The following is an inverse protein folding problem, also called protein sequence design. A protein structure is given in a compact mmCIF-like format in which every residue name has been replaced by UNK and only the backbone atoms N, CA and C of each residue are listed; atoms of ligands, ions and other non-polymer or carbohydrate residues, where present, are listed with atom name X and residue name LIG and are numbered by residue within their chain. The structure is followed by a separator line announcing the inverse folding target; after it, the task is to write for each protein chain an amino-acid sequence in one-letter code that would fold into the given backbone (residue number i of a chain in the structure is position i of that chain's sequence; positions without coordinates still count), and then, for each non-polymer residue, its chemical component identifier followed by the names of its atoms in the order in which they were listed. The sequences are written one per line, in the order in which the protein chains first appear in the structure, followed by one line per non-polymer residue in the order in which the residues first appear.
data_IF_632349469107
#
_entry.id   IF_632349469107
#
_cell.length_a   1.000
_cell.length_b   1.000
_cell.length_c   1.000
_cell.angle_alpha   90.00
_cell.angle_beta   90.00
_cell.angle_gamma   90.00
#
_symmetry.space_group_name_H-M   'P 1'
#
loop_
_entity.id
_entity.type
_entity.pdbx_description
1 polymer ?
#
# COMPACT_ATOMS: atom_id res chain seq x y z
N UNK A 1 1.62 -9.43 10.60
CA UNK A 1 0.89 -8.71 11.81
C UNK A 1 0.15 -7.83 10.97
N UNK A 2 -0.95 -7.45 10.59
CA UNK A 2 -1.79 -6.82 9.74
C UNK A 2 -1.28 -4.96 9.61
N UNK A 3 -1.46 -4.32 10.84
CA UNK A 3 -1.06 -2.77 10.95
C UNK A 3 -0.25 -2.65 10.31
N UNK A 4 -0.42 -1.16 9.75
CA UNK A 4 0.61 -0.65 9.14
C UNK A 4 1.87 0.52 9.39
N UNK A 5 0.85 0.37 11.23
CA UNK A 5 2.26 1.03 11.95
C UNK A 5 2.88 2.12 11.37
N UNK A 6 2.02 2.92 10.96
CA UNK A 6 2.21 4.49 10.24
C UNK A 6 3.74 5.50 10.99
N UNK A 7 3.51 5.75 11.60
CA UNK A 7 4.40 6.37 12.77
C UNK A 7 5.86 5.43 13.04
N UNK A 8 5.95 4.36 12.98
CA UNK A 8 7.11 3.65 13.43
C UNK A 8 7.74 3.06 11.85
N UNK A 9 6.58 3.04 10.87
CA UNK A 9 7.37 2.89 9.56
C UNK A 9 7.55 4.30 8.84
N UNK A 10 7.61 5.82 9.46
CA UNK A 10 7.93 6.99 9.12
C UNK A 10 8.86 6.71 10.09
N UNK A 11 9.72 6.88 11.09
CA UNK A 11 10.45 6.62 11.62
C UNK A 11 11.91 5.66 11.21
N UNK A 12 11.27 4.61 10.45
CA UNK A 12 12.04 3.96 10.08
C UNK A 12 12.89 4.19 8.76
N UNK A 13 11.64 4.58 7.94
CA UNK A 13 11.94 5.31 6.38
C UNK A 13 13.01 6.32 6.51
N UNK A 14 12.62 7.39 7.56
CA UNK A 14 13.58 8.17 8.14
C UNK A 14 15.07 7.70 8.26
N UNK A 15 15.54 7.04 9.30
CA UNK A 15 16.43 5.94 10.03
C UNK A 15 17.38 5.90 8.78
N UNK A 16 16.42 5.13 8.13
CA UNK A 16 16.83 4.29 6.47
C UNK A 16 17.57 5.68 5.34
N UNK A 17 16.94 6.48 5.10
CA UNK A 17 17.25 7.47 4.63
C UNK A 17 18.29 8.33 5.00
N UNK A 18 18.82 8.73 6.13
CA UNK A 18 20.11 8.69 6.55
C UNK A 18 21.09 7.86 7.13
N UNK A 19 20.60 6.68 7.50
CA UNK A 19 21.91 5.80 7.19
C UNK A 19 22.91 4.84 5.88
N UNK A 20 21.61 5.01 5.33
CA UNK A 20 21.70 4.24 3.86
C UNK A 20 21.59 2.72 3.41
N UNK A 21 21.98 2.74 4.93
CA UNK A 21 22.20 0.57 5.47
C UNK A 21 21.07 0.10 6.48
N UNK A 22 20.84 -0.99 6.70
CA UNK A 22 20.06 -1.81 7.51
C UNK A 22 20.50 -2.16 8.73
N UNK A 23 21.58 -2.02 8.71
CA UNK A 23 23.12 -2.55 9.46
C UNK A 23 22.82 -1.32 10.99
N UNK A 24 23.15 -0.06 10.91
CA UNK A 24 22.98 0.79 10.78
C UNK A 24 21.69 1.22 11.66
N UNK A 25 20.55 0.96 10.82
CA UNK A 25 19.75 1.51 11.05
C UNK A 25 19.07 1.03 12.34
N UNK A 26 19.27 -0.77 12.53
CA UNK A 26 18.95 -1.46 13.75
C UNK A 26 19.78 -0.97 14.75
N UNK A 27 20.96 -0.44 14.67
CA UNK A 27 21.39 -0.39 15.96
C UNK A 27 21.22 1.20 16.35
N UNK A 28 20.72 1.82 15.65
CA UNK A 28 20.21 3.19 16.02
C UNK A 28 18.56 2.79 17.07
N UNK A 29 18.40 1.94 16.39
CA UNK A 29 16.27 1.91 16.55
C UNK A 29 16.90 1.21 17.54
N UNK A 30 17.50 0.06 18.10
CA UNK A 30 17.59 -0.56 19.75
C UNK A 30 18.44 0.32 20.77
N UNK A 31 19.30 1.19 20.33
CA UNK A 31 20.20 1.90 21.09
C UNK A 31 19.27 3.13 21.53
N UNK A 32 18.79 3.58 20.70
CA UNK A 32 17.88 4.94 21.05
C UNK A 32 16.64 5.01 21.32
N UNK A 33 16.20 3.59 21.31
CA UNK A 33 15.24 3.17 21.85
C UNK A 33 13.80 3.74 21.41
N UNK A 34 13.87 4.33 19.86
CA UNK A 34 12.84 5.16 19.21
C UNK A 34 11.88 4.59 19.40
N UNK A 35 11.22 3.31 19.81
CA UNK A 35 9.61 2.82 20.36
C UNK A 35 9.50 3.04 21.65
N UNK A 36 10.22 4.34 21.87
CA UNK A 36 9.62 5.18 23.43
C UNK A 36 8.78 4.63 24.47
N UNK A 37 8.21 3.31 24.14
CA UNK A 37 7.00 2.87 25.12
C UNK A 37 6.61 1.30 25.22
N UNK A 38 7.66 1.01 24.77
CA UNK A 38 7.60 -0.15 24.31
C UNK A 38 9.17 -1.53 24.50
N UNK A 39 8.32 -2.63 25.39
CA UNK A 39 9.73 -3.29 25.81
C UNK A 39 10.52 -4.04 24.61
N UNK A 40 11.69 -4.34 25.21
CA UNK A 40 12.43 -4.74 23.95
C UNK A 40 12.73 -5.53 22.48
N UNK A 41 11.04 -6.48 23.73
CA UNK A 41 10.23 -7.79 22.20
C UNK A 41 9.83 -7.22 21.50
N UNK A 42 8.79 -5.94 21.85
CA UNK A 42 7.82 -5.51 20.68
C UNK A 42 8.47 -4.63 20.07
N UNK A 43 9.88 -3.73 20.27
CA UNK A 43 10.82 -3.00 19.40
C UNK A 43 11.50 -3.77 18.87
N UNK A 44 11.53 -4.82 18.75
CA UNK A 44 12.29 -6.06 18.12
C UNK A 44 11.08 -6.56 17.25
N UNK A 45 9.90 -6.73 17.33
CA UNK A 45 8.93 -7.26 16.20
C UNK A 45 8.51 -6.06 15.81
N UNK A 46 8.28 -4.98 15.71
CA UNK A 46 8.42 -3.52 15.09
C UNK A 46 9.26 -3.33 14.12
N UNK A 47 10.70 -3.71 14.55
CA UNK A 47 11.62 -3.79 13.11
C UNK A 47 11.66 -4.64 12.36
N UNK A 48 11.47 -5.94 13.14
CA UNK A 48 11.16 -7.28 12.33
C UNK A 48 10.20 -6.90 11.20
N UNK A 49 9.26 -6.45 11.55
CA UNK A 49 7.99 -6.60 10.46
C UNK A 49 8.11 -5.65 9.35
N UNK A 50 8.13 -4.05 10.02
CA UNK A 50 8.90 -3.26 8.78
C UNK A 50 9.87 -3.55 8.09
N UNK A 51 11.09 -3.40 8.73
CA UNK A 51 12.34 -4.06 8.22
C UNK A 51 11.92 -4.71 6.71
N UNK A 52 10.86 -5.88 6.94
CA UNK A 52 10.94 -6.98 6.01
C UNK A 52 9.76 -6.39 4.98
N UNK A 53 9.02 -5.99 4.99
CA UNK A 53 8.43 -4.87 4.18
C UNK A 53 9.02 -4.10 3.49
N UNK A 54 10.13 -3.31 4.04
CA UNK A 54 10.58 -1.96 3.03
C UNK A 54 12.14 -3.16 2.45
N UNK A 55 12.34 -4.03 2.66
CA UNK A 55 13.72 -4.92 1.99
C UNK A 55 13.05 -5.55 1.16
N UNK A 56 12.12 -6.21 1.13
CA UNK A 56 11.33 -7.01 0.21
C UNK A 56 10.31 -6.33 -0.54
N UNK A 57 10.46 -4.81 -0.91
CA UNK A 57 9.63 -4.14 -1.70
C UNK A 57 9.78 -4.60 -3.34
N UNK A 58 9.29 -4.53 -3.95
CA UNK A 58 9.39 -4.63 -5.31
C UNK A 58 9.73 -3.24 -5.70
N UNK A 59 10.91 -3.45 -7.15
CA UNK A 59 11.12 -1.88 -7.80
C UNK A 59 9.86 -1.47 -8.47
N UNK A 60 8.52 -1.96 -8.36
CA UNK A 60 7.62 -1.09 -9.01
C UNK A 60 6.93 -0.38 -7.62
N UNK A 61 7.74 -0.16 -6.27
CA UNK A 61 6.94 0.78 -5.45
C UNK A 61 8.22 1.62 -5.01
N UNK A 62 8.42 3.16 -4.25
CA UNK A 62 9.03 3.79 -4.42
C UNK A 62 10.32 3.18 -3.72
N UNK A 63 11.32 3.77 -3.50
CA UNK A 63 12.68 3.24 -2.72
C UNK A 63 12.30 3.82 -1.05
N UNK A 64 12.60 2.61 -0.19
CA UNK A 64 12.30 3.03 1.33
C UNK A 64 12.85 4.23 1.32
N UNK A 65 14.04 4.34 1.00
CA UNK A 65 15.20 5.83 0.95
C UNK A 65 14.01 7.20 0.50
N UNK A 66 13.46 6.49 -0.46
CA UNK A 66 12.77 8.23 -0.73
C UNK A 66 11.20 8.59 -0.12
N UNK A 67 10.81 7.46 0.56
CA UNK A 67 9.25 7.44 1.47
C UNK A 67 9.51 8.88 2.56
N UNK A 68 10.83 9.23 3.09
CA UNK A 68 10.76 10.84 3.97
C UNK A 68 9.75 11.85 2.90
N UNK A 69 10.44 12.06 1.82
CA UNK A 69 10.10 13.11 0.92
C UNK A 69 8.77 12.63 0.40
N UNK A 70 8.33 11.26 0.03
CA UNK A 70 6.87 11.00 -0.26
C UNK A 70 6.17 11.38 0.78
N UNK A 71 6.44 11.22 1.96
CA UNK A 71 5.56 11.61 3.35
C UNK A 71 5.81 12.30 3.26
N UNK A 72 6.56 13.57 3.37
CA UNK A 72 6.40 15.39 3.38
C UNK A 72 5.18 15.80 2.62
N UNK A 73 5.05 15.36 0.93
CA UNK A 73 4.43 15.88 0.16
C UNK A 73 2.81 15.37 0.51
N UNK A 74 2.70 14.41 1.65
CA UNK A 74 1.24 13.88 1.48
C UNK A 74 0.68 15.00 2.41
N UNK A 75 -0.78 15.12 2.28
CA UNK A 75 -1.45 16.44 3.04
C UNK A 75 -2.25 15.66 3.95
N UNK A 76 -2.43 14.25 4.18
CA UNK A 76 -2.83 13.95 5.17
C UNK A 76 -2.35 12.47 5.82
N UNK A 77 -2.76 11.63 7.14
CA UNK A 77 -2.36 10.69 8.05
C UNK A 77 -2.86 9.78 6.74
N UNK A 78 -3.94 9.70 6.01
CA UNK A 78 -4.66 9.15 5.31
C UNK A 78 -3.60 8.80 4.08
N UNK A 79 -3.10 9.73 3.84
CA UNK A 79 -2.45 9.26 2.35
C UNK A 79 -1.18 9.12 2.43
N UNK A 80 -0.41 9.06 3.51
CA UNK A 80 0.54 8.35 4.17
C UNK A 80 0.45 6.62 4.56
N UNK A 81 -0.91 6.75 4.96
CA UNK A 81 -1.34 5.19 5.20
C UNK A 81 -1.69 4.61 3.65
N UNK A 82 -1.96 5.02 2.56
CA UNK A 82 -2.24 4.82 1.59
C UNK A 82 -1.48 4.36 0.92
N UNK A 83 0.21 5.16 0.76
CA UNK A 83 1.02 4.77 0.19
C UNK A 83 1.80 3.85 1.26
N UNK A 84 1.89 3.80 2.64
CA UNK A 84 2.49 2.39 2.91
C UNK A 84 1.88 0.65 3.35
N UNK A 85 0.35 1.24 2.15
CA UNK A 85 -0.44 0.15 2.33
C UNK A 85 0.03 -0.83 0.91
N UNK A 86 0.35 0.06 -0.25
CA UNK A 86 1.29 -0.57 -0.76
C UNK A 86 2.57 -2.29 -0.16
N UNK A 87 3.20 -1.23 0.27
CA UNK A 87 4.36 -1.85 0.82
C UNK A 87 3.79 -3.30 1.93
N UNK A 88 2.48 -2.88 2.67
CA UNK A 88 1.83 -4.12 3.68
C UNK A 88 1.52 -5.33 2.49
N UNK A 89 0.95 -4.55 1.61
CA UNK A 89 0.11 -5.80 0.20
C UNK A 89 1.02 -6.23 -0.40
N UNK A 90 2.39 -6.11 -0.92
CA UNK A 90 3.57 -6.78 -1.54
C UNK A 90 4.34 -7.93 -0.72
N UNK A 91 4.18 -7.25 0.88
CA UNK A 91 5.19 -8.10 1.66
C UNK A 91 4.08 -9.00 2.27
N UNK A 92 2.55 -9.25 2.49
CA UNK A 92 2.05 -9.77 3.18
C UNK A 92 1.31 -10.79 2.47
N UNK A 93 1.81 -12.21 2.06
CA UNK A 93 0.64 -12.63 1.42
C UNK A 93 -0.69 -13.40 1.24
N UNK A 94 -0.96 -12.86 2.91
CA UNK A 94 -2.67 -13.48 2.69
C UNK A 94 -3.66 -11.89 2.72
N UNK A 95 -2.49 -10.60 3.13
CA UNK A 95 -3.16 -9.12 2.67
C UNK A 95 -3.08 -9.19 1.08
N UNK A 96 -2.46 -9.83 0.50
CA UNK A 96 -2.19 -9.39 -1.37
C UNK A 96 -2.88 -10.22 -1.39
N UNK A 97 -3.71 -11.40 -0.90
CA UNK A 97 -4.34 -12.32 -1.55
C UNK A 97 -5.80 -11.45 -1.63
N UNK A 98 -6.43 -11.52 -0.55
CA UNK A 98 -7.61 -11.07 -0.10
C UNK A 98 -7.80 -9.37 -1.10
N UNK A 99 -6.95 -8.65 -0.59
CA UNK A 99 -7.17 -7.76 -1.65
C UNK A 99 -7.19 -7.78 -2.89
N UNK A 100 -6.22 -8.57 -3.80
CA UNK A 100 -6.22 -9.21 -5.16
C UNK A 100 -8.04 -9.93 -5.37
N UNK A 101 -8.63 -10.52 -4.63
CA UNK A 101 -9.83 -10.77 -4.16
C UNK A 101 -11.12 -9.64 -4.78
N UNK A 102 -10.52 -8.66 -4.15
CA UNK A 102 -11.76 -7.34 -3.83
C UNK A 102 -10.85 -6.62 -5.22
N UNK A 103 -10.35 -6.37 -5.85
CA UNK A 103 -10.10 -5.79 -6.59
C UNK A 103 -10.25 -6.66 -7.98
N UNK A 104 -10.46 -8.08 -8.31
CA UNK A 104 -10.86 -9.00 -9.08
C UNK A 104 -12.68 -8.46 -8.88
N UNK A 105 -13.02 -8.48 -8.17
CA UNK A 105 -14.46 -8.24 -7.96
C UNK A 105 -14.50 -6.51 -8.89
N UNK A 106 -14.42 -5.81 -8.33
CA UNK A 106 -14.39 -4.32 -8.98
C UNK A 106 -14.15 -4.31 -10.15
N UNK A 107 -13.30 -5.00 -10.25
CA UNK A 107 -12.30 -5.37 -12.41
C UNK A 107 -13.81 -6.02 -13.17
N UNK A 108 -14.52 -6.88 -12.18
CA UNK A 108 -15.24 -7.61 -13.02
C UNK A 108 -16.87 -6.47 -12.72
N UNK A 109 -16.84 -5.43 -12.32
CA UNK A 109 -18.12 -4.73 -12.02
C UNK A 109 -18.85 -5.61 -11.22
N UNK A 110 -18.60 -5.93 -10.54
CA UNK A 110 -19.72 -6.49 -9.36
C UNK A 110 -20.07 -5.38 -8.82
N UNK A 111 -21.20 -4.76 -7.56
CA UNK A 111 -21.68 -4.06 -7.54
C UNK A 111 -21.44 -4.59 -6.23
N UNK A 112 -21.34 -5.72 -5.45
CA UNK A 112 -21.33 -6.20 -4.26
C UNK A 112 -20.76 -4.72 -3.38
N UNK A 113 -20.89 -4.95 -2.15
CA UNK A 113 -20.57 -3.53 -1.10
C UNK A 113 -19.31 -4.12 -0.43
N UNK A 114 -18.09 -3.59 -0.61
CA UNK A 114 -17.10 -3.83 -0.02
C UNK A 114 -17.41 -4.83 1.73
N UNK A 115 -17.68 -5.98 1.59
CA UNK A 115 -17.95 -6.51 2.95
C UNK A 115 -16.39 -7.06 3.63
N UNK A 116 -16.13 -6.58 4.64
CA UNK A 116 -15.04 -6.89 5.49
C UNK A 116 -15.16 -7.51 6.78
N UNK A 117 -16.13 -7.83 6.65
CA UNK A 117 -17.07 -8.99 7.96
C UNK A 117 -16.38 -9.93 8.18
N UNK A 118 -16.08 -10.57 9.50
CA UNK A 118 -15.08 -12.00 9.88
C UNK A 118 -15.59 -13.12 9.13
N UNK A 119 -16.77 -13.42 8.75
CA UNK A 119 -17.52 -13.76 7.53
C UNK A 119 -16.89 -14.43 6.58
N UNK A 120 -17.07 -12.98 5.70
CA UNK A 120 -16.41 -12.54 4.53
C UNK A 120 -15.50 -12.78 4.01
N UNK A 121 -14.44 -11.91 5.07
CA UNK A 121 -12.60 -12.47 4.69
C UNK A 121 -12.86 -13.84 5.48
N UNK A 122 -12.76 -14.37 6.35
CA UNK A 122 -12.95 -15.85 6.80
C UNK A 122 -12.95 -17.16 5.11
N UNK A 123 -14.23 -16.44 4.33
CA UNK A 123 -15.08 -16.90 3.30
C UNK A 123 -13.91 -17.11 2.23
N UNK A 124 -12.88 -15.66 1.85
CA UNK A 124 -11.78 -15.41 1.34
C UNK A 124 -10.89 -15.94 1.26
N UNK A 125 -10.45 -16.48 2.92
CA UNK A 125 -9.11 -17.30 2.81
C UNK A 125 -9.58 -18.33 2.79
N UNK A 126 -10.73 -18.93 2.93
CA UNK A 126 -10.68 -20.49 2.87
C UNK A 126 -10.63 -20.80 1.45
N UNK A 127 -10.24 -20.18 0.57
CA UNK A 127 -10.43 -20.57 -0.85
C UNK A 127 -8.58 -20.43 -1.38
N UNK A 128 -8.17 -19.56 -0.28
CA UNK A 128 -6.62 -19.66 -0.71
C UNK A 128 -6.08 -21.23 -0.39
N UNK A 129 -5.33 -20.95 -1.79
CA UNK A 129 -4.50 -22.59 -1.90
C UNK A 129 -3.05 -22.16 -2.34
N UNK A 130 -1.96 -22.55 -1.22
CA UNK A 130 -0.74 -22.31 -0.99
C UNK A 130 -0.13 -23.26 -2.48
N UNK A 131 1.33 -22.36 -2.50
CA UNK A 131 2.02 -23.37 -3.87
C UNK A 131 2.60 -24.34 -3.21
N UNK A 132 2.54 -25.32 -2.61
CA UNK A 132 2.77 -26.28 -2.34
C UNK A 132 1.24 -27.76 -2.12
N UNK A 133 0.10 -26.74 -2.60
CA UNK A 133 -0.99 -27.16 -2.66
C UNK A 133 -1.78 -27.13 -1.19
N UNK A 134 -1.23 -26.99 -0.12
CA UNK A 134 -1.69 -26.56 1.42
C UNK A 134 -3.20 -25.37 0.81
N UNK A 135 -4.17 -25.45 2.20
CA UNK A 135 -5.50 -24.86 2.29
C UNK A 135 -4.57 -23.92 3.24
N UNK A 136 -5.32 -22.58 3.96
CA UNK A 136 -5.49 -21.83 5.00
C UNK A 136 -6.23 -22.87 6.44
N UNK A 137 -5.00 -22.94 7.16
CA UNK A 137 -5.24 -23.66 8.22
C UNK A 137 -4.79 -22.82 9.47
N UNK A 138 -4.94 -21.73 9.74
CA UNK A 138 -4.76 -20.91 10.77
C UNK A 138 -5.91 -21.26 11.90
N UNK A 139 -5.28 -21.80 13.23
CA UNK A 139 -6.75 -21.58 14.19
C UNK A 139 -7.52 -20.08 14.15
N UNK A 140 -8.28 -20.85 14.77
CA UNK A 140 -9.49 -19.67 14.81
C UNK A 140 -9.30 -18.13 15.51
N UNK A 141 -8.76 -17.98 16.93
CA UNK A 141 -8.36 -17.21 17.44
C UNK A 141 -7.22 -15.79 16.36
N UNK A 142 -6.01 -17.06 15.67
CA UNK A 142 -5.31 -16.03 15.03
C UNK A 142 -5.86 -15.91 13.98
N UNK A 143 -7.03 -16.19 12.92
CA UNK A 143 -7.74 -15.63 12.08
C UNK A 143 -8.66 -14.96 12.63
N UNK A 144 -9.36 -15.07 13.61
CA UNK A 144 -10.04 -13.89 14.02
C UNK A 144 -9.46 -12.38 14.09
N UNK A 145 -7.82 -12.64 14.82
CA UNK A 145 -7.23 -11.49 15.16
C UNK A 145 -6.52 -10.73 13.35
N UNK A 146 -6.37 -11.47 12.95
CA UNK A 146 -6.06 -11.27 11.22
C UNK A 146 -7.20 -10.46 10.52
N UNK A 147 -8.32 -10.43 10.32
CA UNK A 147 -9.46 -10.10 10.43
C UNK A 147 -9.45 -8.67 11.29
N UNK A 148 -9.51 -8.16 12.56
CA UNK A 148 -9.25 -7.52 13.04
C UNK A 148 -8.26 -6.15 12.72
N UNK A 149 -7.33 -6.86 12.35
CA UNK A 149 -5.93 -6.17 11.81
C UNK A 149 -6.22 -5.77 10.51
N UNK A 150 -6.76 -6.22 9.76
CA UNK A 150 -7.12 -6.28 8.41
C UNK A 150 -8.03 -4.93 8.52
N UNK A 151 -9.15 -5.33 8.93
CA UNK A 151 -9.93 -4.38 9.39
C UNK A 151 -9.05 -3.10 9.82
N UNK A 152 -8.44 -3.10 10.61
CA UNK A 152 -7.67 -1.55 10.92
C UNK A 152 -6.73 -1.03 10.23
N UNK A 153 -6.30 -1.82 8.82
CA UNK A 153 -5.76 -1.20 7.59
C UNK A 153 -6.76 -0.36 7.11
N UNK A 154 -7.86 -1.27 6.48
CA UNK A 154 -9.04 -0.51 6.14
C UNK A 154 -9.63 0.99 6.68
N UNK A 155 -9.34 1.01 7.61
CA UNK A 155 -9.65 1.69 8.30
C UNK A 155 -8.83 3.29 8.28
N UNK A 156 -7.49 2.96 8.36
CA UNK A 156 -6.28 3.54 8.12
C UNK A 156 -6.11 4.20 6.86
N UNK A 157 -6.67 3.47 5.53
CA UNK A 157 -6.54 4.11 4.28
C UNK A 157 -8.38 4.49 3.86
N UNK A 158 -8.99 4.41 5.34
CA UNK A 158 -10.03 5.25 4.35
C UNK A 158 -11.37 4.30 3.44
N UNK A 159 -11.63 2.69 3.41
CA UNK A 159 -12.40 2.33 3.09
C UNK A 159 -13.15 2.01 3.73
N UNK A 160 -12.81 1.78 5.49
CA UNK A 160 -13.68 1.56 6.29
C UNK A 160 -13.95 2.99 7.26
N UNK A 161 -15.40 3.61 7.42
CA UNK A 161 -15.40 4.54 8.24
C UNK A 161 -15.89 4.23 9.68
N UNK A 162 -15.29 4.27 10.31
CA UNK A 162 -15.71 4.44 12.04
C UNK A 162 -15.16 3.17 13.05
N UNK A 163 -15.24 2.96 13.75
CA UNK A 163 -14.65 1.66 14.57
C UNK A 163 -15.27 0.35 14.70
N UNK A 164 -16.25 0.50 14.15
CA UNK A 164 -17.49 -1.15 14.46
C UNK A 164 -17.58 -0.80 12.84
N UNK A 165 -17.44 0.00 11.85
CA UNK A 165 -17.73 -0.59 10.64
C UNK A 165 -17.00 -1.81 9.90
N UNK A 166 -17.82 -2.87 8.97
CA UNK A 166 -17.66 -4.30 8.25
C UNK A 166 -17.87 -3.54 6.93
N UNK A 167 -18.96 -3.10 6.49
CA UNK A 167 -19.12 -2.38 4.92
C UNK A 167 -18.12 -1.35 4.91
N UNK A 168 -17.53 -1.35 3.55
CA UNK A 168 -16.31 0.15 3.32
C UNK A 168 -17.21 0.40 2.21
N UNK A 169 -16.67 1.26 1.60
CA UNK A 169 -16.84 2.23 0.40
C UNK A 169 -15.15 2.40 -0.15
N UNK A 170 -15.21 3.52 -1.56
CA UNK A 170 -14.11 3.62 -2.02
C UNK A 170 -13.56 4.78 -1.25
N UNK A 171 -12.76 4.84 -0.77
CA UNK A 171 -11.75 5.86 -0.39
C UNK A 171 -11.19 7.11 -0.90
N UNK A 172 -11.69 8.54 -0.50
CA UNK A 172 -10.76 9.31 -1.10
C UNK A 172 -9.07 9.44 -1.36
N UNK A 173 -8.67 9.55 -2.45
CA UNK A 173 -6.92 9.26 -3.03
C UNK A 173 -6.67 10.41 -3.54
N UNK A 174 -5.38 11.55 -2.26
CA UNK A 174 -4.91 12.15 -2.29
C UNK A 174 -3.83 12.33 -3.49
N UNK A 175 -2.89 13.32 -4.02
CA UNK A 175 -2.42 13.43 -5.21
C UNK A 175 -1.26 12.52 -4.88
N UNK A 176 -0.95 12.17 -3.82
CA UNK A 176 0.55 11.91 -3.79
C UNK A 176 0.46 10.06 -3.96
N UNK A 177 -0.67 9.76 -3.05
CA UNK A 177 -1.22 8.17 -3.39
C UNK A 177 -1.60 7.95 -4.60
N UNK A 178 -2.44 9.09 -5.36
CA UNK A 178 -2.21 8.77 -6.62
C UNK A 178 -1.52 8.63 -7.33
N UNK A 179 -0.30 9.20 -7.40
CA UNK A 179 0.59 9.14 -8.46
C UNK A 179 1.30 7.79 -8.23
N UNK A 180 1.55 7.37 -6.88
CA UNK A 180 2.27 6.04 -6.50
C UNK A 180 1.27 4.73 -6.79
N UNK A 181 -0.41 5.05 -6.91
CA UNK A 181 -0.77 3.72 -7.79
C UNK A 181 -0.69 3.59 -9.05
N UNK A 182 -0.36 5.00 -9.76
CA UNK A 182 -0.12 5.75 -10.97
C UNK A 182 1.50 4.99 -11.81
N UNK A 183 2.31 5.04 -11.20
CA UNK A 183 3.33 4.37 -11.30
C UNK A 183 3.54 2.71 -10.92
N UNK A 184 2.18 2.79 -9.80
CA UNK A 184 3.19 0.80 -9.64
C UNK A 184 1.87 0.22 -10.59
N UNK A 185 0.71 0.87 -11.50
CA UNK A 185 0.50 -0.07 -12.35
C UNK A 185 1.05 0.30 -13.62
N UNK A 186 1.31 1.10 -14.01
CA UNK A 186 2.59 1.42 -15.31
C UNK A 186 3.69 0.35 -15.14
N UNK A 187 4.15 -0.01 -14.00
CA UNK A 187 5.81 -0.63 -13.45
C UNK A 187 4.98 -2.24 -13.37
N UNK A 188 3.71 -2.59 -13.26
CA UNK A 188 3.21 -3.89 -12.61
C UNK A 188 2.60 -4.57 -14.29
N UNK A 189 1.87 -4.45 -15.32
CA UNK A 189 1.74 -4.40 -16.45
C UNK A 189 1.74 -3.50 -17.17
N UNK A 190 1.83 -4.02 -18.72
CA UNK A 190 1.81 -3.14 -19.85
C UNK A 190 0.24 -2.38 -20.29
N UNK A 191 -0.45 -3.73 -19.82
CA UNK A 191 -1.68 -3.13 -20.29
C UNK A 191 -2.60 -2.72 -19.14
N UNK A 192 -1.96 -2.08 -18.17
CA UNK A 192 -2.06 -1.40 -16.98
C UNK A 192 -3.76 -0.15 -17.21
N UNK A 193 -3.50 0.09 -18.20
CA UNK A 193 -4.44 1.56 -18.37
C UNK A 193 -5.94 0.58 -18.16
N UNK A 194 -6.57 -0.16 -18.68
CA UNK A 194 -7.47 -1.44 -19.20
C UNK A 194 -7.75 -1.93 -17.23
N UNK A 195 -6.74 -2.37 -16.56
CA UNK A 195 -7.04 -2.80 -15.17
C UNK A 195 -5.82 -1.98 -14.19
N UNK A 196 -5.87 -1.10 -13.79
CA UNK A 196 -5.36 -0.46 -13.35
C UNK A 196 -4.67 -0.80 -11.65
N UNK A 197 -3.73 -1.79 -11.68
CA UNK A 197 -3.63 -2.58 -10.46
C UNK A 197 -3.60 -1.49 -8.98
N UNK A 198 -2.96 -0.33 -8.87
CA UNK A 198 -2.89 0.56 -8.04
C UNK A 198 -4.09 0.92 -7.73
N UNK A 199 -4.90 1.52 -8.49
CA UNK A 199 -6.41 2.17 -8.39
C UNK A 199 -7.23 0.89 -8.40
N UNK A 200 -7.00 -0.02 -8.25
CA UNK A 200 -8.05 -1.57 -7.82
C UNK A 200 -7.70 -1.60 -6.70
N UNK A 201 -6.14 -1.64 -6.01
CA UNK A 201 -5.74 -2.03 -4.72
C UNK A 201 -6.13 -0.99 -3.62
N UNK A 202 -6.24 0.72 -4.13
CA UNK A 202 -6.50 1.30 -3.21
C UNK A 202 -8.41 1.44 -3.38
N UNK A 203 -9.12 0.38 -4.00
CA UNK A 203 -10.58 0.07 -4.44
C UNK A 203 -11.46 1.55 -5.08
N UNK A 204 -10.74 1.57 -6.04
CA UNK A 204 -11.26 3.07 -7.33
C UNK A 204 -11.56 2.00 -8.20
N UNK A 205 -12.89 2.18 -8.29
CA UNK A 205 -13.96 1.49 -8.73
C UNK A 205 -13.91 1.96 -10.82
N UNK A 206 -13.78 1.37 -11.63
CA UNK A 206 -13.84 1.66 -13.11
C UNK A 206 -14.40 3.30 -13.34
N UNK A 207 -15.80 3.42 -12.92
CA UNK A 207 -15.84 4.76 -13.53
C UNK A 207 -15.45 6.05 -12.86
N UNK A 208 -14.52 5.51 -11.69
CA UNK A 208 -13.82 6.85 -11.59
C UNK A 208 -12.24 7.31 -12.00
N UNK A 209 -11.59 6.41 -12.89
CA UNK A 209 -10.72 5.74 -13.39
C UNK A 209 -10.34 7.29 -14.54
N UNK A 210 -11.04 7.47 -15.07
CA UNK A 210 -11.18 9.05 -16.36
C UNK A 210 -10.63 9.97 -15.25
N UNK A 211 -11.21 10.06 -14.26
CA UNK A 211 -11.44 11.59 -13.17
C UNK A 211 -10.35 11.34 -12.71
N UNK A 212 -9.74 10.14 -12.48
CA UNK A 212 -8.11 10.35 -11.64
C UNK A 212 -6.91 9.91 -12.53
N UNK A 213 -7.13 9.48 -13.81
CA UNK A 213 -6.24 9.89 -14.91
C UNK A 213 -6.12 11.38 -15.46
N UNK A 214 -7.16 12.39 -15.41
CA UNK A 214 -7.01 13.71 -15.64
C UNK A 214 -6.80 14.32 -14.22
N UNK A 215 -6.57 13.77 -13.31
CA UNK A 215 -6.37 14.33 -11.75
C UNK A 215 -4.40 13.94 -12.41
N UNK A 216 -3.98 13.25 -12.23
CA UNK A 216 -3.06 12.54 -12.41
C UNK A 216 -2.14 13.48 -13.44
N UNK A 217 -2.51 13.76 -14.47
CA UNK A 217 -2.14 14.28 -15.88
C UNK A 217 -2.52 16.00 -15.33
N UNK A 218 -2.93 16.60 -14.76
CA UNK A 218 -2.94 17.85 -14.30
C UNK A 218 -1.87 18.21 -13.18
N UNK A 219 -1.16 16.98 -12.77
CA UNK A 219 0.32 17.20 -12.55
C UNK A 219 1.14 16.80 -13.63
N UNK A 220 2.45 17.95 -12.99
CA UNK A 220 4.15 17.61 -13.86
C UNK A 220 4.60 16.32 -13.80
N UNK A 221 3.61 15.61 -13.16
CA UNK A 221 4.21 14.14 -13.08
C UNK A 221 4.09 13.19 -13.93
N UNK A 222 2.54 13.12 -15.08
CA UNK A 222 1.73 12.38 -15.40
C UNK A 222 1.60 13.54 -16.87
N UNK A 223 1.32 13.10 -18.15
CA UNK A 223 1.08 13.60 -19.25
C UNK A 223 0.38 12.24 -20.37
N UNK A 224 -1.16 13.24 -20.94
CA UNK A 224 -1.28 12.84 -21.87
C UNK A 224 -0.08 12.92 -23.25
N UNK A 225 -0.49 12.02 -24.01
CA UNK A 225 0.04 12.26 -25.66
C UNK A 225 -0.53 11.51 -26.30
N UNK A 226 -1.09 12.33 -27.27
CA UNK A 226 -1.76 12.09 -28.62
C UNK A 226 -0.28 11.13 -29.76
N UNK A 227 -0.54 9.90 -29.55
CA UNK A 227 0.07 8.49 -30.74
C UNK A 227 -1.06 8.30 -31.49
N UNK A 228 -0.79 8.52 -32.76
CA UNK A 228 -1.50 7.74 -33.50
C UNK A 228 -3.19 7.93 -34.06
N UNK A 229 -3.28 8.97 -32.96
CA UNK A 229 -4.52 9.24 -33.06
C UNK A 229 -5.50 8.50 -31.74
N UNK A 230 -4.96 7.93 -30.83
CA UNK A 230 -5.24 7.44 -29.63
C UNK A 230 -4.24 8.27 -28.53
N UNK A 231 -4.78 8.18 -27.27
CA UNK A 231 -4.43 9.26 -26.47
C UNK A 231 -4.29 7.92 -25.40
N UNK A 232 -2.38 7.87 -25.17
CA UNK A 232 -1.64 7.61 -24.14
C UNK A 232 -1.26 8.12 -22.95
N UNK A 233 -1.52 7.54 -21.82
CA UNK A 233 -1.52 8.47 -20.77
C UNK A 233 0.00 7.71 -19.93
N UNK A 234 1.06 8.81 -19.54
CA UNK A 234 2.44 7.67 -19.21
C UNK A 234 2.78 9.27 -18.68
N UNK A 235 3.90 8.44 -17.62
CA UNK A 235 4.80 9.49 -16.68
C UNK A 235 5.78 10.14 -17.63
N UNK A 236 5.87 11.50 -17.22
CA UNK A 236 6.50 12.56 -17.69
C UNK A 236 7.54 12.57 -17.76
N UNK A 237 8.50 11.92 -16.90
CA UNK A 237 9.94 11.36 -17.71
C UNK A 237 9.92 10.01 -16.92
N UNK A 238 10.63 8.84 -16.33
CA UNK A 238 10.32 7.80 -15.25
C UNK A 238 9.26 7.39 -14.34
N UNK A 239 9.35 6.56 -13.94
CA UNK A 239 8.11 6.51 -12.83
C UNK A 239 8.98 7.08 -11.62
N UNK A 240 8.07 7.59 -10.43
CA UNK A 240 8.38 8.08 -9.26
C UNK A 240 9.59 9.48 -9.80
N UNK A 241 9.91 9.79 -10.72
CA UNK A 241 10.89 10.92 -11.34
C UNK A 241 10.63 12.12 -10.08
N UNK A 242 9.42 12.50 -10.13
CA UNK A 242 8.30 13.41 -8.97
C UNK A 242 8.84 13.32 -7.64
N UNK A 243 9.17 12.34 -7.18
CA UNK A 243 9.94 12.37 -5.65
C UNK A 243 11.14 13.29 -6.01
N UNK A 244 11.34 14.50 -5.53
CA UNK A 244 12.49 15.37 -5.15
C UNK A 244 13.67 14.68 -3.97
N UNK A 245 14.62 14.10 -4.63
CA UNK A 245 15.35 13.85 -4.04
C UNK A 245 16.11 15.00 -3.54
N UNK A 246 16.19 15.19 -2.64
CA UNK A 246 17.23 16.72 -2.27
C UNK A 246 18.65 15.85 -1.70
N UNK A 247 19.69 15.42 -2.49
CA UNK A 247 21.23 15.16 -2.32
C UNK A 247 21.73 13.72 -2.25
N UNK A 248 22.06 13.18 -3.74
CA UNK A 248 22.83 11.94 -3.63
C UNK A 248 23.83 13.03 -4.14
N UNK A 249 25.22 13.59 -3.91
CA UNK A 249 26.24 14.41 -4.31
C UNK A 249 27.26 13.46 -3.01
#
# INVERSE_FOLDING_TARGET
MCGLLLERAEELAQLYAERGNWTDVKDTWFDERLSNRSTRGSSQKIYRVLTSRFKNAPTTLPNPSALPEVFEECKTTREKAQVLYFYLVTNDSLVQYVVHEYASRLDEGKQEPLDFSDEALIAILSQLTYSDGDSFDYADSTTKRWCEGFRSVMREIGVLDGQQSVVGSSPSVGDIPLLVAMDYSHESDEEWITAPRGLLYLFQPENRWEELFDRAAGTDAWEYLELHGDLDLRPSEEPYSWIRTEGAV
#
